data_IF_625222698401
#
_entry.id   IF_625222698401
#
_cell.length_a   1.000
_cell.length_b   1.000
_cell.length_c   1.000
_cell.angle_alpha   90.00
_cell.angle_beta   90.00
_cell.angle_gamma   90.00
#
_symmetry.space_group_name_H-M   'P 1'
#
loop_
_entity.id
_entity.type
_entity.pdbx_description
1 polymer ?
#
# COMPACT_ATOMS: atom_id res chain seq x y z
N UNK A 1 -8.30 18.76 8.01
CA UNK A 1 -7.65 17.77 7.89
C UNK A 1 -8.89 16.86 6.88
N UNK A 2 -8.85 16.72 5.75
CA UNK A 2 -9.32 15.43 4.96
C UNK A 2 -10.21 13.99 5.56
N UNK A 3 -11.31 13.67 5.80
CA UNK A 3 -11.81 12.77 6.35
C UNK A 3 -11.92 12.11 5.42
N UNK A 4 -10.64 10.93 5.01
CA UNK A 4 -10.68 10.39 3.87
C UNK A 4 -10.51 9.05 4.49
N UNK A 5 -11.60 7.85 4.00
CA UNK A 5 -12.10 6.92 4.56
C UNK A 5 -10.48 5.97 3.15
N UNK A 6 -10.68 4.55 4.11
CA UNK A 6 -9.26 3.52 3.84
C UNK A 6 -9.82 3.37 2.25
N UNK A 7 -10.85 3.42 1.40
CA UNK A 7 -11.66 3.02 0.34
C UNK A 7 -10.71 4.62 -0.87
N UNK A 8 -11.26 5.53 0.01
CA UNK A 8 -10.66 6.89 -0.50
C UNK A 8 -8.76 6.50 -0.70
N UNK A 9 -8.21 6.27 0.18
CA UNK A 9 -6.63 6.00 0.42
C UNK A 9 -6.66 5.26 -1.12
N UNK A 10 -7.06 3.94 -0.22
CA UNK A 10 -6.89 2.81 -1.79
C UNK A 10 -6.92 3.34 -2.93
N UNK A 11 -8.09 4.04 -3.16
CA UNK A 11 -8.09 4.85 -4.81
C UNK A 11 -6.81 5.39 -5.08
N UNK A 12 -6.67 5.94 -4.49
CA UNK A 12 -5.32 7.41 -4.66
C UNK A 12 -4.05 6.40 -4.96
N UNK A 13 -3.71 5.17 -3.91
CA UNK A 13 -2.46 4.97 -4.03
C UNK A 13 -2.69 3.81 -5.09
N UNK A 14 -3.54 3.02 -5.59
CA UNK A 14 -4.13 2.33 -6.82
C UNK A 14 -3.70 3.41 -8.13
N UNK A 15 -4.68 4.43 -8.57
CA UNK A 15 -4.28 5.19 -9.25
C UNK A 15 -2.97 5.88 -9.79
N UNK A 16 -1.77 6.26 -8.19
CA UNK A 16 -0.66 5.80 -8.62
C UNK A 16 0.33 4.85 -9.65
N UNK A 17 -0.30 3.60 -8.60
CA UNK A 17 0.13 2.69 -9.29
C UNK A 17 0.32 2.24 -10.47
N UNK A 18 -0.97 2.51 -11.06
CA UNK A 18 -1.59 1.95 -12.29
C UNK A 18 -0.64 3.47 -13.21
N UNK A 19 -0.54 4.35 -12.83
CA UNK A 19 0.85 5.11 -13.59
C UNK A 19 2.24 5.00 -13.84
N UNK A 20 2.34 4.05 -12.75
CA UNK A 20 3.85 3.51 -12.71
C UNK A 20 4.55 4.16 -11.66
N UNK A 21 3.74 5.41 -11.28
CA UNK A 21 4.64 6.54 -10.38
C UNK A 21 4.66 5.48 -8.61
N UNK A 22 5.73 4.81 -8.83
CA UNK A 22 5.56 3.99 -7.12
C UNK A 22 6.03 5.16 -5.81
N UNK A 23 6.77 5.80 -5.96
CA UNK A 23 7.31 7.10 -5.37
C UNK A 23 5.55 7.28 -4.35
N UNK A 24 4.92 8.26 -5.28
CA UNK A 24 3.70 8.62 -4.65
C UNK A 24 2.70 8.20 -4.03
N UNK A 25 2.53 6.17 -4.75
CA UNK A 25 1.99 5.40 -4.31
C UNK A 25 2.24 5.63 -2.88
N UNK A 26 3.87 5.27 -2.80
CA UNK A 26 4.14 4.68 -1.61
C UNK A 26 3.93 5.51 -0.27
N UNK A 27 4.14 6.90 -0.95
CA UNK A 27 4.18 8.28 0.20
C UNK A 27 3.14 8.09 0.71
N UNK A 28 1.82 8.10 -0.32
CA UNK A 28 0.43 8.07 0.24
C UNK A 28 0.22 6.60 0.85
N UNK A 29 0.39 5.55 0.32
CA UNK A 29 0.38 4.39 1.55
C UNK A 29 1.11 4.79 3.08
N UNK A 30 2.17 5.40 3.04
CA UNK A 30 2.68 6.01 4.03
C UNK A 30 2.31 7.03 5.13
N UNK A 31 1.00 8.00 4.44
CA UNK A 31 0.47 8.49 5.09
C UNK A 31 -1.22 8.21 5.73
N UNK A 32 -1.25 7.10 5.11
CA UNK A 32 -2.88 6.28 5.96
C UNK A 32 -2.56 6.40 7.08
N UNK A 33 -3.49 6.73 7.79
CA UNK A 33 -3.19 6.68 9.62
C UNK A 33 -3.75 5.14 10.20
N UNK A 34 -4.89 4.69 9.11
CA UNK A 34 -5.20 3.18 9.27
C UNK A 34 -4.78 2.28 8.22
N UNK A 35 -4.04 1.25 8.07
CA UNK A 35 -3.45 0.48 7.27
C UNK A 35 -4.54 -0.59 6.70
N UNK A 36 -4.93 -1.37 6.28
CA UNK A 36 -5.81 -2.45 5.93
C UNK A 36 -5.27 -3.38 5.37
N UNK A 37 -5.35 -4.70 5.53
CA UNK A 37 -5.36 -5.77 4.72
C UNK A 37 -5.07 -5.64 2.71
N UNK A 38 -6.10 -4.90 2.73
CA UNK A 38 -6.51 -4.72 1.43
C UNK A 38 -5.56 -3.40 0.86
N UNK A 39 -5.31 -2.62 1.28
CA UNK A 39 -3.79 -1.23 1.47
C UNK A 39 -3.21 -2.16 0.89
N UNK A 40 -2.29 -3.36 1.98
CA UNK A 40 -0.76 -3.54 1.92
C UNK A 40 -0.96 -4.43 0.63
N UNK A 41 -2.34 -5.61 0.32
CA UNK A 41 -2.24 -5.88 -0.95
C UNK A 41 -2.21 -5.11 -2.20
N UNK A 42 -2.83 -3.62 -2.14
CA UNK A 42 -2.60 -3.61 -3.14
C UNK A 42 -1.35 -2.73 -3.86
N UNK A 43 -0.74 -2.06 -2.41
CA UNK A 43 0.92 -1.98 -2.79
C UNK A 43 1.89 -3.13 -3.47
N UNK A 44 1.51 -3.97 -2.74
CA UNK A 44 2.81 -5.38 -3.16
C UNK A 44 1.89 -5.87 -4.46
N UNK A 45 0.88 -5.89 -4.87
CA UNK A 45 0.45 -6.32 -6.42
C UNK A 45 0.98 -5.15 -7.23
N UNK A 46 1.27 -3.91 -6.78
CA UNK A 46 1.68 -2.23 -7.53
C UNK A 46 3.28 -2.82 -7.78
N UNK A 47 3.93 -3.33 -6.55
CA UNK A 47 5.38 -3.90 -6.82
C UNK A 47 5.65 -4.98 -7.50
N UNK A 48 4.68 -6.36 -7.85
CA UNK A 48 4.79 -7.48 -8.78
C UNK A 48 4.30 -6.75 -10.45
N UNK A 49 3.15 -6.00 -10.43
CA UNK A 49 3.00 -5.39 -11.49
C UNK A 49 4.07 -4.88 -12.51
N UNK A 50 4.89 -4.01 -11.67
CA UNK A 50 5.94 -3.52 -11.58
C UNK A 50 7.56 -4.33 -12.02
N UNK A 51 7.69 -5.43 -11.75
CA UNK A 51 9.18 -6.22 -11.67
C UNK A 51 9.37 -6.10 -10.83
N UNK A 52 9.28 -5.76 -9.70
CA UNK A 52 9.88 -4.97 -8.38
C UNK A 52 9.44 -6.05 -6.75
N UNK A 53 9.59 -7.30 -7.56
CA UNK A 53 9.77 -8.38 -6.76
C UNK A 53 10.10 -8.23 -5.16
N UNK A 54 11.58 -7.41 -5.36
CA UNK A 54 12.38 -7.18 -3.72
C UNK A 54 11.24 -6.46 -2.71
N UNK A 55 10.95 -4.94 -3.50
CA UNK A 55 10.24 -4.22 -2.86
C UNK A 55 9.24 -4.67 -2.16
N UNK A 56 8.24 -5.98 -3.28
CA UNK A 56 7.00 -6.23 -2.85
C UNK A 56 7.11 -7.20 -1.58
N UNK A 57 8.41 -8.17 -1.53
CA UNK A 57 9.05 -8.78 -0.43
C UNK A 57 9.07 -8.34 1.14
N UNK A 58 9.83 -7.26 1.03
CA UNK A 58 10.44 -6.13 2.16
C UNK A 58 9.09 -5.43 2.23
N UNK A 59 7.94 -5.30 1.71
CA UNK A 59 6.87 -5.01 2.30
C UNK A 59 5.75 -5.61 3.00
N UNK A 60 5.37 -7.13 2.23
CA UNK A 60 4.82 -8.47 2.56
C UNK A 60 5.58 -8.53 4.19
N UNK A 61 6.63 -8.52 4.09
CA UNK A 61 7.55 -8.66 5.49
C UNK A 61 7.39 -7.73 6.77
N UNK A 62 7.11 -6.57 6.24
CA UNK A 62 6.72 -5.66 7.26
C UNK A 62 5.13 -5.88 7.95
N UNK A 63 4.07 -6.76 6.91
CA UNK A 63 3.08 -6.35 7.55
C UNK A 63 2.63 -7.57 8.52
N UNK A 64 3.91 -8.22 8.82
CA UNK A 64 3.94 -9.34 10.34
C UNK A 64 4.22 -8.28 11.41
N UNK A 65 3.29 -7.27 11.70
CA UNK A 65 3.25 -7.06 13.64
C UNK A 65 2.22 -6.44 13.71
N UNK A 66 0.47 -6.75 12.83
CA UNK A 66 -0.50 -6.35 13.55
C UNK A 66 -1.36 -7.70 13.31
N UNK A 67 -1.08 -8.95 12.86
CA UNK A 67 -2.59 -10.15 13.01
C UNK A 67 -1.85 -11.07 13.84
N UNK A 68 -0.63 -10.77 15.08
CA UNK A 68 -0.28 -11.93 15.78
C UNK A 68 -0.61 -11.34 17.16
N UNK A 69 -2.00 -10.89 17.20
CA UNK A 69 -2.28 -10.53 18.92
C UNK A 69 -3.78 -10.95 18.99
N UNK A 70 -4.12 -12.08 19.54
CA UNK A 70 -5.51 -12.74 19.89
C UNK A 70 -6.64 -11.21 20.00
#
# INVERSE_FOLDING_TARGET
MTNKDVVSWNSMVSGYLRNGDMDKALSLFQEMPERKLSSWNAMISGYVECGDVESARELFSKMDRKDHLL
#
